data_IF_494822864690
#
_entry.id   IF_494822864690
#
_cell.length_a   1.000
_cell.length_b   1.000
_cell.length_c   1.000
_cell.angle_alpha   90.00
_cell.angle_beta   90.00
_cell.angle_gamma   90.00
#
_symmetry.space_group_name_H-M   'P 1'
#
loop_
_entity.id
_entity.type
_entity.pdbx_description
1 polymer ?
#
# COMPACT_ATOMS: atom_id res chain seq x y z
N UNK A 1 -5.57 21.28 -1.54
CA UNK A 1 -4.51 21.00 -0.07
C UNK A 1 -3.36 20.34 0.04
N UNK A 2 -2.80 21.37 -0.55
CA UNK A 2 -1.26 20.67 -0.47
C UNK A 2 -0.83 20.46 0.84
N UNK A 3 -0.53 19.14 1.50
CA UNK A 3 0.01 19.30 2.58
C UNK A 3 0.23 17.55 2.28
N UNK A 4 1.93 17.53 1.97
CA UNK A 4 2.76 15.96 1.62
C UNK A 4 1.88 14.89 1.14
N UNK A 5 1.75 14.76 -0.09
CA UNK A 5 1.44 13.23 -0.30
C UNK A 5 2.68 12.53 -0.65
N UNK A 6 2.80 12.04 0.22
CA UNK A 6 4.17 11.03 0.05
C UNK A 6 4.63 9.78 -0.55
N UNK A 7 2.88 9.27 -1.84
CA UNK A 7 3.04 8.37 -2.37
C UNK A 7 2.31 9.30 -3.87
N UNK A 8 2.02 7.94 -4.70
CA UNK A 8 1.25 8.30 -5.83
C UNK A 8 -0.07 7.30 -5.34
N UNK A 9 -1.16 8.27 -6.35
CA UNK A 9 -2.29 7.67 -6.64
C UNK A 9 -2.75 7.00 -7.48
N UNK A 10 -2.92 6.04 -7.58
CA UNK A 10 -3.40 5.26 -8.93
C UNK A 10 -4.73 4.81 -8.84
N UNK A 11 -5.61 5.69 -9.57
CA UNK A 11 -6.76 5.42 -9.66
C UNK A 11 -7.65 4.48 -10.71
N UNK A 12 -8.20 3.73 -9.68
CA UNK A 12 -8.94 2.09 -10.05
C UNK A 12 -10.20 2.05 -9.58
N UNK A 13 -11.46 1.02 -10.18
CA UNK A 13 -12.82 0.77 -9.57
C UNK A 13 -12.49 -0.03 -8.11
N UNK A 14 -13.44 0.05 -7.13
CA UNK A 14 -13.13 -0.62 -5.74
C UNK A 14 -13.34 -2.34 -6.53
N UNK A 15 -12.33 -2.80 -5.74
CA UNK A 15 -12.03 -4.15 -5.52
C UNK A 15 -11.14 -4.56 -7.16
N UNK A 16 -10.77 -3.42 -7.46
CA UNK A 16 -9.22 -3.87 -8.62
C UNK A 16 -8.42 -4.25 -7.40
N UNK A 17 -7.40 -5.34 -8.08
CA UNK A 17 -7.14 -6.18 -6.87
C UNK A 17 -5.32 -5.52 -6.92
N UNK A 18 -5.00 -5.37 -5.95
CA UNK A 18 -3.85 -5.06 -5.28
C UNK A 18 -2.91 -5.93 -4.84
N UNK A 19 -1.68 -5.58 -6.13
CA UNK A 19 -0.37 -7.01 -6.03
C UNK A 19 0.76 -6.43 -5.19
N UNK A 20 1.48 -7.26 -4.33
CA UNK A 20 2.79 -6.83 -4.24
C UNK A 20 3.80 -6.30 -5.32
N UNK A 21 4.30 -5.22 -5.09
CA UNK A 21 5.52 -4.50 -5.99
C UNK A 21 6.90 -5.48 -6.19
N UNK A 22 7.26 -6.50 -5.53
CA UNK A 22 8.80 -6.78 -5.15
C UNK A 22 8.06 -8.03 -3.99
N UNK A 23 8.74 -9.30 -3.99
CA UNK A 23 9.31 -10.30 -2.93
C UNK A 23 9.37 -9.75 -1.85
N UNK A 24 8.66 -10.07 -0.79
CA UNK A 24 8.98 -9.47 0.83
C UNK A 24 8.06 -10.11 1.94
N UNK A 25 8.33 -9.51 3.02
CA UNK A 25 7.64 -9.84 4.09
C UNK A 25 6.64 -8.89 4.65
N UNK A 26 5.26 -9.24 5.02
CA UNK A 26 4.04 -8.31 5.28
C UNK A 26 4.41 -8.04 7.01
N UNK A 27 4.48 -6.38 6.80
CA UNK A 27 5.20 -6.29 8.59
C UNK A 27 4.43 -5.21 9.17
N UNK A 28 3.17 -5.14 8.87
CA UNK A 28 1.94 -4.48 8.85
C UNK A 28 0.63 -4.65 8.19
N UNK A 29 -0.40 -4.82 9.29
CA UNK A 29 -1.42 -4.87 8.65
C UNK A 29 -2.19 -3.94 9.54
N UNK A 30 -3.21 -3.13 8.68
CA UNK A 30 -4.08 -1.95 9.89
C UNK A 30 -5.34 -2.17 9.29
N UNK A 31 -6.35 -2.05 10.07
CA UNK A 31 -8.12 -1.71 9.85
C UNK A 31 -8.33 -0.18 10.30
N UNK A 32 -8.09 1.16 9.74
CA UNK A 32 -8.31 1.94 9.94
C UNK A 32 -9.80 2.61 9.27
N UNK A 33 -10.72 3.66 10.14
CA UNK A 33 -11.18 4.52 9.31
C UNK A 33 -11.14 5.54 8.95
N UNK A 34 -9.98 6.43 9.49
CA UNK A 34 -9.12 7.42 9.24
C UNK A 34 -7.92 7.29 8.84
N UNK A 35 -7.09 8.26 8.40
CA UNK A 35 -5.69 8.40 7.45
C UNK A 35 -5.93 7.64 6.18
N UNK A 36 -5.04 6.38 6.45
CA UNK A 36 -4.59 5.26 5.27
C UNK A 36 -5.49 4.67 5.30
N UNK A 37 -6.45 4.40 5.91
CA UNK A 37 -7.73 3.30 5.85
C UNK A 37 -7.09 2.28 6.45
N UNK A 38 -8.02 1.07 5.41
CA UNK A 38 -7.28 -0.43 5.31
C UNK A 38 -5.91 -0.51 4.81
N UNK A 39 -4.61 -0.39 4.98
CA UNK A 39 -3.44 -0.71 4.57
C UNK A 39 -2.62 -1.81 4.58
N UNK A 40 -1.37 -2.53 4.07
CA UNK A 40 -0.78 -3.05 4.35
C UNK A 40 0.94 -2.46 3.96
N UNK A 41 1.54 -2.60 4.86
CA UNK A 41 3.09 -2.28 4.54
C UNK A 41 3.89 -3.97 4.72
N UNK A 42 4.81 -3.89 3.03
CA UNK A 42 5.69 -5.10 3.11
C UNK A 42 6.93 -4.17 3.36
N UNK A 43 8.04 -5.33 3.70
CA UNK A 43 9.32 -4.69 3.54
C UNK A 43 9.71 -5.77 3.15
N UNK A 44 10.73 -4.94 1.95
CA UNK A 44 11.39 -5.66 0.88
C UNK A 44 13.19 -5.63 1.27
N UNK A 45 14.03 -6.53 0.18
CA UNK A 45 15.41 -6.12 0.87
C UNK A 45 15.90 -4.70 1.31
N UNK A 46 16.64 -5.23 2.41
CA UNK A 46 17.70 -3.78 2.95
C UNK A 46 16.62 -3.16 3.80
N UNK A 47 16.48 -2.09 3.40
CA UNK A 47 15.82 -1.00 4.21
C UNK A 47 14.33 -0.56 3.28
N UNK A 48 14.23 -1.01 2.49
CA UNK A 48 13.18 -1.08 1.69
C UNK A 48 11.90 -0.84 1.75
N UNK A 49 10.50 -0.68 2.17
CA UNK A 49 9.41 -0.97 2.33
C UNK A 49 8.15 -0.08 0.81
N UNK A 50 7.44 -1.18 0.75
CA UNK A 50 6.30 -0.04 0.02
C UNK A 50 4.72 -0.53 1.07
N UNK A 51 3.85 0.66 0.65
CA UNK A 51 2.69 0.57 1.66
C UNK A 51 1.64 0.66 0.49
N UNK A 52 0.55 0.22 0.78
CA UNK A 52 -0.34 -0.05 -0.24
C UNK A 52 -2.20 0.44 0.71
N UNK A 53 -2.40 1.49 0.46
CA UNK A 53 -3.51 2.00 1.69
C UNK A 53 -4.44 2.32 0.59
N UNK A 54 -5.77 2.83 1.20
CA UNK A 54 -7.17 2.80 0.72
C UNK A 54 -7.80 1.55 0.40
N UNK A 55 -7.06 0.67 1.06
CA UNK A 55 -7.97 -1.08 0.52
C UNK A 55 -9.14 -1.33 0.97
N UNK A 56 -10.41 -2.04 0.44
CA UNK A 56 -11.45 -2.52 0.64
C UNK A 56 -11.13 -4.29 1.46
N UNK A 57 -11.00 -4.58 0.89
CA UNK A 57 -10.15 -5.69 1.46
C UNK A 57 -8.42 -6.13 1.63
N UNK A 58 -8.23 -6.67 2.79
CA UNK A 58 -6.57 -6.97 2.78
C UNK A 58 -6.75 -8.49 3.21
N UNK A 59 -5.92 -9.65 2.11
CA UNK A 59 -6.07 -10.57 2.03
C UNK A 59 -4.82 -11.64 2.89
N UNK A 60 -3.70 -10.64 3.04
CA UNK A 60 -2.82 -11.17 3.98
C UNK A 60 -2.34 -10.74 5.43
N UNK A 61 -1.25 -11.47 5.97
CA UNK A 61 -1.01 -11.00 7.51
C UNK A 61 0.14 -10.47 7.84
N UNK A 62 0.16 -9.90 8.69
CA UNK A 62 2.00 -10.03 9.53
C UNK A 62 2.24 -10.92 9.64
N UNK A 63 3.64 -11.10 9.30
CA UNK A 63 4.53 -11.87 8.90
C UNK A 63 4.44 -12.92 7.70
N UNK A 64 3.86 -12.58 6.63
CA UNK A 64 3.26 -13.70 5.87
C UNK A 64 4.44 -13.13 5.22
N UNK A 65 4.93 -14.03 4.50
CA UNK A 65 6.38 -13.55 3.20
C UNK A 65 5.04 -13.62 1.50
N UNK A 66 5.48 -12.80 0.75
CA UNK A 66 4.75 -12.74 -0.42
C UNK A 66 5.69 -12.45 -1.65
N UNK A 67 5.20 -12.91 -2.86
CA UNK A 67 6.26 -13.07 -3.92
C UNK A 67 5.51 -11.40 -4.79
N UNK A 68 6.63 -11.44 -5.56
CA UNK A 68 5.99 -10.10 -6.68
C UNK A 68 5.12 -10.22 -7.42
N UNK A 69 4.24 -9.35 -7.42
CA UNK A 69 3.22 -9.50 -8.21
C UNK A 69 1.55 -10.67 -7.13
N UNK A 70 1.88 -11.02 -6.16
CA UNK A 70 1.29 -11.93 -5.52
C UNK A 70 0.27 -11.23 -5.07
N UNK A 71 -1.57 -10.96 -4.72
CA UNK A 71 -1.92 -10.05 -4.49
C UNK A 71 -2.63 -10.18 -3.01
N UNK A 72 -2.55 -9.31 -2.68
CA UNK A 72 -2.53 -8.35 -1.12
C UNK A 72 -3.72 -7.98 -0.44
N UNK A 73 -4.81 -7.56 -1.44
CA UNK A 73 -6.23 -7.18 -1.23
C UNK A 73 -6.64 -6.54 -2.58
N UNK A 74 -7.24 -5.61 -2.27
CA UNK A 74 -8.33 -4.80 -3.15
C UNK A 74 -8.58 -3.37 -3.59
N UNK A 75 -8.50 -2.43 -4.22
CA UNK A 75 -8.78 -1.29 -4.16
C UNK A 75 -9.89 -1.18 -3.76
N UNK A 76 -10.29 0.43 -2.57
CA UNK A 76 -11.37 0.47 -2.05
C UNK A 76 -11.64 2.29 -1.81
N UNK A 77 -11.81 2.11 -0.39
CA UNK A 77 -12.61 3.83 -0.33
C UNK A 77 -12.70 3.91 1.09
N UNK A 78 -11.40 3.35 1.89
CA UNK A 78 -11.67 3.31 3.37
C UNK A 78 -10.59 4.60 4.26
N UNK A 79 -10.82 5.08 4.54
CA UNK A 79 -9.88 6.12 5.14
C UNK A 79 -9.94 7.84 4.90
N UNK A 80 -9.27 8.15 4.89
CA UNK A 80 -9.65 9.85 4.01
C UNK A 80 -9.31 9.49 2.41
N UNK A 81 -9.85 9.74 1.81
CA UNK A 81 -10.47 9.61 0.68
C UNK A 81 -11.32 10.14 -0.41
N UNK A 82 -11.15 10.65 -1.47
CA UNK A 82 -11.96 11.56 -2.13
C UNK A 82 -12.73 10.55 -3.40
N UNK A 83 -12.36 9.33 -3.47
CA UNK A 83 -12.69 8.48 -4.87
C UNK A 83 -11.98 7.23 -5.06
N UNK A 84 -11.99 6.05 -5.49
CA UNK A 84 -11.75 5.17 -5.25
C UNK A 84 -10.09 5.21 -5.82
N UNK A 85 -9.06 4.50 -5.42
CA UNK A 85 -7.70 4.90 -5.53
C UNK A 85 -7.12 3.77 -4.63
N UNK A 86 -5.73 3.61 -5.13
CA UNK A 86 -4.69 2.87 -4.41
C UNK A 86 -3.98 3.69 -4.18
N UNK A 87 -4.00 4.39 -2.83
CA UNK A 87 -2.39 5.20 -2.40
C UNK A 87 -1.33 4.30 -1.93
N UNK A 88 -0.53 4.73 -3.26
CA UNK A 88 0.78 3.83 -2.75
C UNK A 88 2.40 4.45 -2.41
N UNK A 89 2.47 3.99 -1.58
CA UNK A 89 4.53 4.53 -0.91
C UNK A 89 5.49 3.23 -0.98
N UNK A 90 6.84 4.25 -1.35
CA UNK A 90 7.70 3.32 -1.48
C UNK A 90 8.68 3.93 0.16
N UNK A 91 9.19 3.40 0.25
CA UNK A 91 9.98 4.40 1.68
C UNK A 91 11.56 3.36 1.60
N UNK A 92 12.78 4.03 2.42
CA UNK A 92 13.91 3.57 2.41
C UNK A 92 14.54 4.17 3.64
N UNK A 93 14.17 3.49 4.68
CA UNK A 93 14.04 3.40 6.24
C UNK A 93 12.95 4.20 6.74
N UNK A 94 12.81 5.32 7.38
CA UNK A 94 11.85 6.44 7.92
C UNK A 94 11.53 7.26 6.63
N UNK A 95 12.14 7.19 5.73
CA UNK A 95 11.75 7.94 4.33
C UNK A 95 11.33 8.02 3.33
N UNK A 96 9.61 8.24 3.17
CA UNK A 96 9.35 8.16 1.44
C UNK A 96 10.40 8.56 0.84
N UNK A 97 10.40 7.75 -0.47
CA UNK A 97 10.92 7.79 -1.79
C UNK A 97 10.05 8.08 -2.90
N UNK A 98 10.07 8.46 -3.70
CA UNK A 98 9.55 8.43 -5.22
C UNK A 98 8.95 7.20 -5.81
N UNK A 99 8.04 6.47 -5.73
CA UNK A 99 7.72 5.42 -6.01
C UNK A 99 7.68 5.24 -7.31
N UNK A 100 7.97 6.00 -8.00
CA UNK A 100 8.40 5.43 -9.70
C UNK A 100 9.25 5.38 -10.42
N UNK A 101 10.58 5.36 -9.51
CA UNK A 101 11.40 4.34 -9.37
C UNK A 101 11.82 2.73 -9.55
N UNK A 102 10.40 2.64 -9.11
CA UNK A 102 10.22 0.99 -8.64
C UNK A 102 9.19 0.94 -9.41
N UNK A 103 8.31 0.83 -9.68
CA UNK A 103 7.13 0.41 -11.00
C UNK A 103 7.81 0.46 -12.18
#
# INVERSE_FOLDING_TARGET
FGLLHPGVDLRAPVGTQVKSIDMGVVVEVEKMKSGYGHFVRIAHSGIVSSLYAHLDKVIVVAGQKVDKGEQIGTVGMTGWTTGPHLHFEVHQGNRAVDPLRFI
#
